data_IF_130408291110
#
_entry.id   IF_130408291110
#
_cell.length_a   1.000
_cell.length_b   1.000
_cell.length_c   1.000
_cell.angle_alpha   90.00
_cell.angle_beta   90.00
_cell.angle_gamma   90.00
#
_symmetry.space_group_name_H-M   'P 1'
#
loop_
_entity.id
_entity.type
_entity.pdbx_description
1 polymer ?
#
# COMPACT_ATOMS: atom_id res chain seq x y z
N UNK A 1 2.85 9.21 -8.41
CA UNK A 1 1.63 9.59 -8.68
C UNK A 1 1.83 11.09 -9.41
N UNK A 2 1.53 12.21 -8.38
CA UNK A 2 0.86 13.86 -9.31
C UNK A 2 1.63 13.86 -9.52
N UNK A 3 2.96 13.72 -9.72
CA UNK A 3 4.23 14.49 -10.83
C UNK A 3 3.48 13.54 -12.18
N UNK A 4 3.43 12.50 -12.34
CA UNK A 4 2.94 11.69 -13.47
C UNK A 4 1.98 12.16 -14.42
N UNK A 5 0.52 12.47 -13.02
CA UNK A 5 -0.83 13.29 -13.47
C UNK A 5 -0.30 14.39 -14.16
N UNK A 6 0.56 15.25 -13.33
CA UNK A 6 1.01 16.51 -14.27
C UNK A 6 1.51 16.83 -15.23
N UNK A 7 2.52 15.82 -15.28
CA UNK A 7 3.04 15.17 -16.91
C UNK A 7 1.91 15.37 -17.67
N UNK A 8 1.11 14.36 -17.76
CA UNK A 8 -0.36 14.36 -18.78
C UNK A 8 -0.77 15.17 -18.95
N UNK A 9 -0.96 16.18 -18.13
CA UNK A 9 -2.31 17.44 -18.02
C UNK A 9 -0.99 18.50 -18.83
N UNK A 10 -0.11 18.82 -18.22
CA UNK A 10 0.55 20.04 -19.06
C UNK A 10 1.71 19.53 -19.85
N UNK A 11 1.47 18.37 -20.64
CA UNK A 11 2.43 17.88 -21.99
C UNK A 11 3.97 17.93 -21.08
N UNK A 12 4.50 19.03 -21.07
CA UNK A 12 6.10 18.75 -20.59
C UNK A 12 6.66 17.77 -19.96
N UNK A 13 7.37 17.73 -20.36
CA UNK A 13 8.65 16.53 -20.14
C UNK A 13 9.38 17.12 -18.43
N UNK A 14 8.42 16.98 -18.17
CA UNK A 14 9.04 17.32 -16.75
C UNK A 14 9.63 16.17 -15.78
N UNK A 15 9.63 14.47 -16.32
CA UNK A 15 10.67 12.97 -15.98
C UNK A 15 11.24 13.20 -17.29
N UNK A 16 12.59 13.16 -17.37
CA UNK A 16 13.88 12.50 -17.79
C UNK A 16 13.51 10.84 -18.17
N UNK A 17 13.80 10.35 -18.67
CA UNK A 17 13.71 8.56 -18.42
C UNK A 17 14.58 8.04 -17.39
N UNK A 18 16.10 8.85 -16.54
CA UNK A 18 16.56 8.32 -16.13
C UNK A 18 15.89 8.75 -14.54
N UNK A 19 15.15 9.52 -14.46
CA UNK A 19 14.12 10.08 -12.99
C UNK A 19 13.38 9.10 -12.92
N UNK A 20 12.36 8.28 -14.25
CA UNK A 20 11.46 7.26 -13.92
C UNK A 20 12.31 5.82 -13.97
N UNK A 21 12.96 5.77 -14.77
CA UNK A 21 14.14 4.77 -13.59
C UNK A 21 14.41 4.55 -12.34
N UNK A 22 14.86 5.64 -11.91
CA UNK A 22 15.07 5.70 -10.56
C UNK A 22 13.68 5.07 -9.33
N UNK A 23 12.91 6.32 -9.79
CA UNK A 23 11.51 5.83 -9.35
C UNK A 23 11.24 4.15 -9.38
N UNK A 24 11.20 3.63 -10.26
CA UNK A 24 11.19 2.17 -10.70
C UNK A 24 12.00 1.74 -9.65
N UNK A 25 13.15 1.82 -9.41
CA UNK A 25 13.99 0.73 -8.87
C UNK A 25 13.90 1.45 -7.58
N UNK A 26 13.44 2.53 -6.47
CA UNK A 26 12.98 3.08 -5.81
C UNK A 26 11.67 2.30 -5.22
N UNK A 27 10.87 2.51 -6.17
CA UNK A 27 9.43 1.46 -5.52
C UNK A 27 9.82 0.39 -5.82
N UNK A 28 10.53 -0.59 -6.14
CA UNK A 28 11.05 -1.83 -6.17
C UNK A 28 11.85 -2.07 -4.81
N UNK A 29 12.54 -1.78 -4.63
CA UNK A 29 13.33 -1.58 -3.73
C UNK A 29 12.20 -1.38 -2.04
N UNK A 30 11.79 -0.73 -2.09
CA UNK A 30 10.82 -0.38 -1.13
C UNK A 30 9.53 -1.82 -1.04
N UNK A 31 8.70 -1.82 -1.97
CA UNK A 31 8.05 -3.10 -1.87
C UNK A 31 9.21 -4.12 -1.60
N UNK A 32 10.15 -4.81 -2.11
CA UNK A 32 11.21 -6.01 -1.42
C UNK A 32 11.10 -5.81 0.21
N UNK A 33 11.49 -4.56 0.84
CA UNK A 33 11.80 -3.85 1.53
C UNK A 33 10.48 -4.43 2.73
N UNK A 34 9.18 -3.68 2.15
CA UNK A 34 7.93 -4.40 2.98
C UNK A 34 7.61 -5.60 2.90
N UNK A 35 7.62 -6.69 1.90
CA UNK A 35 7.43 -7.94 1.97
C UNK A 35 8.65 -8.56 3.27
N UNK A 36 9.85 -7.73 2.90
CA UNK A 36 10.98 -8.54 4.04
C UNK A 36 10.37 -8.79 5.36
N UNK A 37 10.00 -6.92 6.35
CA UNK A 37 9.77 -7.00 7.36
C UNK A 37 7.81 -7.68 7.49
N UNK A 38 6.97 -7.59 6.72
CA UNK A 38 5.99 -8.47 6.69
C UNK A 38 6.03 -9.85 6.81
N UNK A 39 7.02 -10.59 6.04
CA UNK A 39 7.48 -12.18 6.49
C UNK A 39 8.28 -12.51 8.18
N UNK A 40 9.20 -11.07 8.03
CA UNK A 40 10.37 -11.42 9.74
C UNK A 40 9.06 -11.52 10.77
N UNK A 41 7.69 -10.41 10.69
CA UNK A 41 6.99 -10.10 11.71
C UNK A 41 5.82 -11.35 11.43
N UNK A 42 5.42 -12.24 10.65
CA UNK A 42 4.77 -13.12 10.30
C UNK A 42 5.31 -14.50 11.14
N UNK A 43 6.57 -14.76 11.09
CA UNK A 43 7.39 -15.64 11.33
C UNK A 43 7.82 -15.53 13.06
N UNK A 44 8.23 -14.29 13.26
CA UNK A 44 8.35 -14.02 15.05
C UNK A 44 6.90 -14.16 15.49
N UNK A 45 5.96 -14.50 15.25
CA UNK A 45 4.57 -14.72 15.72
C UNK A 45 4.66 -16.22 15.61
N UNK A 46 4.74 -16.61 14.27
CA UNK A 46 4.21 -18.17 14.37
C UNK A 46 5.67 -18.89 15.65
N UNK A 47 6.54 -18.34 15.74
CA UNK A 47 7.30 -18.91 16.59
C UNK A 47 6.95 -18.43 18.44
N UNK A 48 5.99 -17.65 18.17
CA UNK A 48 5.27 -17.43 19.88
C UNK A 48 4.14 -18.00 19.73
N UNK A 49 4.09 -19.12 21.08
CA UNK A 49 3.08 -20.32 21.11
C UNK A 49 1.69 -18.74 21.17
N UNK A 50 2.13 -17.85 22.00
CA UNK A 50 0.78 -17.36 22.25
C UNK A 50 0.22 -16.53 21.77
N UNK A 51 0.59 -16.32 20.46
CA UNK A 51 0.34 -15.87 18.89
C UNK A 51 -0.37 -16.27 17.85
N UNK A 52 0.03 -17.95 17.90
CA UNK A 52 -0.22 -18.96 16.88
C UNK A 52 -1.52 -18.97 16.70
N UNK A 53 -2.98 -18.73 17.30
CA UNK A 53 -3.81 -18.57 17.11
C UNK A 53 -4.26 -17.50 15.89
N UNK A 54 -3.59 -16.16 16.46
CA UNK A 54 -3.86 -15.42 15.89
C UNK A 54 -3.44 -14.87 14.48
N UNK A 55 -2.07 -15.63 14.19
CA UNK A 55 -1.43 -15.77 13.11
C UNK A 55 -2.27 -16.68 12.01
N UNK A 56 -2.70 -18.17 12.48
CA UNK A 56 -3.54 -18.65 11.73
C UNK A 56 -4.48 -18.55 11.51
N UNK A 57 -5.64 -17.66 12.38
CA UNK A 57 -6.49 -16.50 11.50
C UNK A 57 -6.07 -15.26 10.45
N UNK A 58 -5.30 -15.05 10.79
CA UNK A 58 -4.91 -14.04 9.37
C UNK A 58 -4.26 -15.24 7.95
N UNK A 59 -3.82 -16.03 8.50
CA UNK A 59 -3.08 -16.28 7.18
C UNK A 59 -3.75 -17.65 6.71
N UNK A 60 -5.00 -18.07 7.18
CA UNK A 60 -5.19 -19.30 6.93
C UNK A 60 -7.11 -19.30 7.18
N UNK A 61 -7.37 -19.16 8.08
CA UNK A 61 -9.13 -19.52 9.12
C UNK A 61 -9.65 -17.98 9.00
N UNK A 62 -8.99 -16.99 8.86
CA UNK A 62 -10.24 -15.41 9.01
C UNK A 62 -11.22 -15.41 7.67
N UNK A 63 -11.02 -15.94 6.55
CA UNK A 63 -12.01 -15.78 5.71
C UNK A 63 -11.82 -14.21 5.06
N UNK A 64 -12.48 -13.32 5.09
CA UNK A 64 -12.03 -12.33 4.49
C UNK A 64 -10.79 -11.45 4.25
N UNK A 65 -10.16 -11.67 5.88
CA UNK A 65 -9.16 -10.97 6.34
C UNK A 65 -8.19 -11.60 5.58
N UNK A 66 -8.12 -12.85 5.73
CA UNK A 66 -7.12 -13.99 4.55
C UNK A 66 -7.01 -13.34 3.45
N UNK A 67 -8.27 -13.61 2.87
CA UNK A 67 -8.16 -13.42 1.30
C UNK A 67 -7.53 -11.60 1.01
N UNK A 68 -7.07 -10.45 1.86
CA UNK A 68 -7.55 -9.32 1.96
C UNK A 68 -5.85 -9.19 2.24
N UNK A 69 -5.11 -10.28 3.22
CA UNK A 69 -3.92 -10.45 3.41
C UNK A 69 -2.98 -11.00 1.93
N UNK A 70 -3.62 -12.40 1.60
CA UNK A 70 -2.86 -12.89 0.23
C UNK A 70 -2.92 -12.27 -0.92
N UNK A 71 -4.38 -11.86 -1.04
CA UNK A 71 -4.93 -11.30 -2.64
C UNK A 71 -4.62 -9.51 -2.26
N UNK A 72 -4.88 -9.39 -1.12
CA UNK A 72 -4.71 -7.47 -1.23
C UNK A 72 -3.21 -6.92 -1.06
N UNK A 73 -3.05 -7.53 -0.18
CA UNK A 73 -1.77 -7.01 0.21
C UNK A 73 -0.34 -8.06 -0.14
N UNK A 74 0.13 -9.52 -0.42
CA UNK A 74 0.70 -9.99 -0.69
C UNK A 74 0.73 -9.85 -2.60
N UNK A 75 -0.55 -10.46 -3.07
CA UNK A 75 -0.69 -10.51 -4.42
C UNK A 75 -0.86 -9.08 -5.09
N UNK A 76 -1.83 -8.16 -4.87
CA UNK A 76 -2.46 -6.93 -5.41
C UNK A 76 -1.13 -6.07 -4.92
N UNK A 77 -0.34 -5.58 -3.93
CA UNK A 77 0.47 -5.12 -2.91
C UNK A 77 1.70 -5.17 -3.62
N UNK A 78 2.35 -6.21 -3.63
CA UNK A 78 3.41 -6.95 -3.64
C UNK A 78 4.07 -7.37 -4.84
N UNK A 79 3.73 -8.50 -5.34
CA UNK A 79 4.12 -9.48 -6.08
C UNK A 79 3.43 -8.85 -7.58
N UNK A 80 2.26 -8.09 -7.98
CA UNK A 80 2.36 -7.51 -9.23
C UNK A 80 2.94 -6.48 -9.57
N UNK A 81 3.34 -5.20 -8.58
CA UNK A 81 4.09 -4.38 -8.75
C UNK A 81 5.72 -4.78 -9.19
N UNK A 82 6.22 -5.67 -8.53
CA UNK A 82 7.29 -5.97 -8.67
C UNK A 82 7.81 -7.16 -10.37
N UNK A 83 6.17 -7.75 -9.94
CA UNK A 83 6.37 -8.16 -11.99
C UNK A 83 6.50 -7.39 -12.86
N UNK A 84 5.27 -6.23 -12.80
CA UNK A 84 5.61 -4.80 -13.83
C UNK A 84 6.55 -4.46 -14.20
N UNK A 85 7.15 -3.84 -12.98
CA UNK A 85 8.41 -3.43 -12.58
C UNK A 85 9.53 -4.09 -13.41
N UNK A 86 9.96 -5.80 -13.38
CA UNK A 86 10.92 -6.34 -13.35
C UNK A 86 10.49 -6.43 -15.12
N UNK A 87 9.25 -6.91 -15.65
CA UNK A 87 8.96 -7.10 -17.13
C UNK A 87 9.59 -5.90 -17.72
N UNK A 88 9.95 -4.93 -17.17
CA UNK A 88 10.33 -2.93 -18.05
C UNK A 88 11.37 -3.33 -18.00
N UNK A 89 12.07 -4.19 -17.30
CA UNK A 89 13.51 -3.78 -17.52
C UNK A 89 14.30 -2.90 -16.86
N UNK A 90 15.74 -2.83 -16.29
CA UNK A 90 16.19 -1.22 -15.13
C UNK A 90 16.76 -0.56 -16.08
N UNK A 91 16.37 -0.42 -17.35
CA UNK A 91 16.85 0.73 -18.42
C UNK A 91 15.28 1.60 -19.28
N UNK A 92 14.21 0.38 -18.99
CA UNK A 92 13.09 0.64 -20.27
C UNK A 92 11.73 1.17 -19.36
N UNK A 93 12.03 1.29 -17.67
CA UNK A 93 10.78 1.90 -17.17
C UNK A 93 9.70 2.98 -17.82
N UNK A 94 8.49 2.14 -18.69
CA UNK A 94 7.33 2.99 -18.99
C UNK A 94 6.24 3.64 -18.05
N UNK A 95 6.57 5.22 -18.23
CA UNK A 95 5.47 5.89 -17.44
C UNK A 95 4.14 4.80 -17.13
N UNK A 96 3.61 4.35 -18.19
CA UNK A 96 2.78 3.74 -17.75
C UNK A 96 3.08 2.43 -17.05
N UNK A 97 3.71 1.81 -16.62
CA UNK A 97 4.22 0.39 -16.08
C UNK A 97 4.59 1.11 -14.39
N UNK A 98 5.30 2.34 -14.81
CA UNK A 98 5.44 2.47 -12.96
C UNK A 98 4.22 3.67 -12.10
N UNK A 99 3.29 4.22 -13.19
CA UNK A 99 1.75 4.50 -12.89
C UNK A 99 1.03 3.35 -11.89
N UNK A 100 1.19 2.66 -12.88
CA UNK A 100 0.18 1.57 -12.71
C UNK A 100 0.92 0.91 -11.10
N UNK A 101 2.06 0.12 -11.54
CA UNK A 101 2.41 -0.16 -10.68
C UNK A 101 2.69 0.65 -9.09
N UNK A 102 2.59 1.76 -9.29
CA UNK A 102 2.89 2.71 -7.53
C UNK A 102 1.24 2.50 -7.34
N UNK A 103 0.23 2.69 -8.08
CA UNK A 103 -1.34 2.47 -8.03
C UNK A 103 -1.63 1.24 -7.35
N UNK A 104 -1.28 -0.17 -7.82
CA UNK A 104 -1.23 -1.37 -7.05
C UNK A 104 -0.57 -1.36 -5.67
N UNK A 105 0.40 -0.63 -5.66
CA UNK A 105 0.74 -0.61 -3.74
C UNK A 105 0.09 0.14 -3.79
N UNK A 106 0.01 1.31 -3.61
CA UNK A 106 -1.20 1.76 -2.31
C UNK A 106 -2.25 1.26 -2.58
N UNK A 107 -2.74 0.51 -3.02
CA UNK A 107 -4.24 -0.36 -2.60
C UNK A 107 -3.63 -1.85 -1.99
N UNK A 108 -2.73 -1.95 -2.27
CA UNK A 108 -1.59 -3.24 -1.20
C UNK A 108 -1.69 -2.58 0.36
N UNK A 109 -1.19 -1.57 0.56
CA UNK A 109 -1.00 -0.27 1.44
C UNK A 109 -2.45 0.03 2.13
N UNK A 110 -2.91 0.05 1.26
CA UNK A 110 -4.78 -0.29 1.73
C UNK A 110 -5.20 -1.80 2.54
N UNK A 111 -4.65 -2.34 2.02
CA UNK A 111 -5.42 -3.28 2.47
C UNK A 111 -4.30 -4.17 3.40
N UNK A 112 -3.15 -3.72 3.44
CA UNK A 112 -2.10 -3.93 4.47
C UNK A 112 -2.77 -3.26 6.13
N UNK A 113 -2.95 -2.27 5.63
CA UNK A 113 -4.04 -1.68 7.15
C UNK A 113 -4.98 -1.84 7.77
N UNK A 114 -5.99 -2.75 6.37
CA UNK A 114 -6.97 -3.35 6.97
C UNK A 114 -6.87 -4.34 7.15
N UNK A 115 -6.03 -5.14 7.13
CA UNK A 115 -5.03 -6.58 7.48
C UNK A 115 -5.05 -6.06 9.67
N UNK A 116 -3.73 -5.40 9.50
CA UNK A 116 -3.49 -5.26 10.40
C UNK A 116 -4.74 -4.35 11.39
N UNK A 117 -5.88 -3.21 11.36
CA UNK A 117 -6.23 -2.65 12.14
C UNK A 117 -7.75 -3.55 11.98
N UNK A 118 -8.62 -3.76 11.03
CA UNK A 118 -9.42 -4.57 11.27
C UNK A 118 -9.28 -5.92 11.55
N UNK A 119 -8.20 -6.43 10.65
CA UNK A 119 -7.94 -7.93 11.02
C UNK A 119 -7.46 -8.12 12.80
N UNK A 120 -6.48 -7.14 13.10
CA UNK A 120 -6.04 -7.32 14.73
C UNK A 120 -7.20 -6.80 15.58
N UNK A 121 -8.22 -6.35 15.26
CA UNK A 121 -9.26 -6.12 16.30
C UNK A 121 -10.99 -7.39 16.25
N UNK A 122 -10.44 -8.03 14.80
CA UNK A 122 -11.48 -9.25 14.81
C UNK A 122 -11.33 -10.04 15.14
N UNK A 123 -9.95 -10.06 15.77
CA UNK A 123 -9.53 -11.56 16.53
C UNK A 123 -9.84 -11.76 17.89
N UNK A 124 -10.73 -12.82 18.59
CA UNK A 124 -11.36 -12.43 19.96
C UNK A 124 -9.61 -12.88 20.64
N UNK A 125 -9.99 -11.44 21.77
CA UNK A 125 -8.98 -11.57 23.02
C UNK A 125 -9.38 -12.65 24.06
N UNK A 126 -8.63 -13.26 24.56
CA UNK A 126 -8.63 -14.18 25.76
C UNK A 126 -8.58 -13.18 27.19
N UNK A 127 -9.58 -12.35 27.45
CA UNK A 127 -9.25 -11.65 28.59
C UNK A 127 -9.05 -12.36 29.80
N UNK A 128 -8.71 -13.29 29.74
CA UNK A 128 -8.95 -14.37 31.18
C UNK A 128 -8.36 -15.33 30.72
N UNK A 129 -7.27 -15.96 31.07
CA UNK A 129 -6.27 -17.39 30.61
C UNK A 129 -6.66 -17.89 31.63
N UNK A 130 -7.51 -19.25 30.69
CA UNK A 130 -8.36 -20.73 31.32
C UNK A 130 -9.60 -20.61 31.91
N UNK A 131 -10.45 -19.39 31.79
CA UNK A 131 -11.58 -19.26 31.64
C UNK A 131 -12.66 -18.89 30.82
N UNK A 132 -13.95 -19.36 30.33
CA UNK A 132 -14.51 -19.28 29.35
C UNK A 132 -15.53 -18.21 29.85
N UNK A 133 -15.38 -17.14 29.25
CA UNK A 133 -16.00 -15.76 29.79
C UNK A 133 -17.48 -15.58 28.63
N UNK A 134 -18.45 -16.04 29.48
CA UNK A 134 -19.62 -15.29 28.51
C UNK A 134 -20.10 -14.23 28.86
N UNK A 135 -20.24 -12.91 27.81
CA UNK A 135 -20.82 -11.60 27.87
C UNK A 135 -21.82 -11.95 26.85
N UNK A 136 -22.70 -10.98 26.86
CA UNK A 136 -23.69 -10.51 26.13
C UNK A 136 -23.06 -8.86 25.32
N UNK A 137 -22.04 -8.74 25.67
CA UNK A 137 -21.88 -7.64 24.45
C UNK A 137 -20.55 -8.14 23.68
N UNK A 138 -20.46 -9.85 23.25
CA UNK A 138 -19.81 -9.93 21.98
C UNK A 138 -18.25 -10.08 22.81
N UNK A 139 -18.13 -10.10 23.82
CA UNK A 139 -16.72 -10.26 24.03
C UNK A 139 -16.05 -11.73 24.13
N UNK A 140 -15.03 -11.98 22.92
CA UNK A 140 -14.49 -13.11 22.50
C UNK A 140 -14.93 -13.66 21.19
N UNK A 141 -15.80 -12.85 20.60
CA UNK A 141 -16.48 -13.40 19.36
C UNK A 141 -15.32 -12.78 17.94
N UNK A 142 -15.62 -13.47 17.14
CA UNK A 142 -14.69 -12.70 15.77
C UNK A 142 -15.67 -11.52 15.42
N UNK A 143 -14.98 -10.82 15.67
CA UNK A 143 -15.65 -8.74 15.31
C UNK A 143 -16.00 -9.43 13.59
N UNK A 144 -17.60 -8.90 13.16
CA UNK A 144 -17.74 -8.56 11.59
C UNK A 144 -17.77 -7.03 11.43
N UNK A 145 -16.49 -6.77 10.38
CA UNK A 145 -16.86 -5.29 9.58
C UNK A 145 -17.20 -4.92 8.05
N UNK A 146 -17.77 -4.45 8.18
CA UNK A 146 -18.15 -4.16 7.06
C UNK A 146 -18.28 -2.74 6.41
N UNK A 147 -17.91 -2.18 5.41
CA UNK A 147 -17.74 -0.89 5.89
C UNK A 147 -18.71 -0.48 5.07
N UNK A 148 -19.36 1.20 5.80
CA UNK A 148 -20.26 1.86 4.99
C UNK A 148 -19.99 2.86 3.91
N UNK A 149 -20.80 3.33 3.58
CA UNK A 149 -20.77 4.46 2.48
C UNK A 149 -19.72 5.72 2.92
N UNK A 150 -20.48 5.93 4.19
CA UNK A 150 -19.56 7.48 4.26
C UNK A 150 -18.23 7.31 4.78
N UNK A 151 -17.66 5.73 5.48
CA UNK A 151 -16.47 5.06 5.90
C UNK A 151 -15.45 4.86 4.20
N UNK A 152 -16.44 4.44 3.40
CA UNK A 152 -15.93 4.39 2.35
C UNK A 152 -15.39 5.55 1.59
N UNK A 153 -16.49 6.61 1.46
CA UNK A 153 -15.76 8.03 1.15
C UNK A 153 -15.29 8.35 1.74
N UNK A 154 -15.11 8.95 3.14
CA UNK A 154 -14.09 8.90 3.92
C UNK A 154 -12.29 8.69 3.25
N UNK A 155 -12.03 7.68 3.19
CA UNK A 155 -11.17 6.69 2.65
C UNK A 155 -10.86 7.28 1.61
N UNK A 156 -11.46 7.42 0.28
CA UNK A 156 -11.12 7.99 -0.68
C UNK A 156 -10.97 9.47 -0.91
N UNK A 157 -11.77 9.81 -0.10
CA UNK A 157 -11.42 11.86 0.10
C UNK A 157 -9.82 12.29 0.89
N UNK A 158 -9.83 11.31 1.24
CA UNK A 158 -8.13 11.36 2.42
C UNK A 158 -6.98 11.33 0.86
N UNK A 159 -6.92 10.13 0.17
CA UNK A 159 -6.48 10.26 -1.07
C UNK A 159 -6.78 11.40 -2.12
N UNK A 160 -7.79 11.72 -2.16
CA UNK A 160 -8.25 13.00 -3.06
C UNK A 160 -7.53 14.28 -2.47
N UNK A 161 -7.98 14.79 -1.04
CA UNK A 161 -6.97 16.08 -0.46
C UNK A 161 -5.27 15.61 -0.69
N UNK A 162 -4.73 14.30 -0.42
CA UNK A 162 -3.21 13.99 -0.91
C UNK A 162 -2.92 14.93 -1.86
N UNK A 163 -3.64 13.97 -2.63
CA UNK A 163 -3.43 14.69 -3.96
C UNK A 163 -3.45 16.11 -4.48
N UNK A 164 -4.99 16.68 -4.35
CA UNK A 164 -4.57 18.11 -4.46
C UNK A 164 -3.83 19.16 -3.54
N UNK A 165 -3.74 18.73 -2.11
CA UNK A 165 -2.62 19.62 -1.66
C UNK A 165 -1.49 19.68 -2.16
N UNK A 166 -0.56 18.52 -2.51
CA UNK A 166 0.45 17.97 -3.46
C UNK A 166 0.70 18.83 -4.98
N UNK A 167 -0.26 18.43 -5.76
CA UNK A 167 -0.44 19.17 -7.06
C UNK A 167 -0.51 20.55 -6.66
N UNK A 168 -1.51 21.62 -5.32
CA UNK A 168 -1.38 23.05 -5.50
C UNK A 168 -0.04 23.56 -4.69
N UNK A 169 0.99 23.09 -3.53
CA UNK A 169 1.80 22.80 -3.48
C UNK A 169 3.36 23.17 -4.36
N UNK A 170 2.92 22.47 -5.60
CA UNK A 170 4.06 22.04 -6.71
C UNK A 170 3.55 23.26 -8.13
N UNK A 171 2.41 23.75 -7.83
CA UNK A 171 2.07 24.82 -8.67
C UNK A 171 1.93 26.31 -7.94
N UNK A 172 2.47 26.10 -6.70
CA UNK A 172 2.39 27.66 -5.72
C UNK A 172 3.61 27.93 -5.74
N UNK A 173 4.78 26.83 -5.32
CA UNK A 173 5.83 26.62 -5.04
C UNK A 173 7.18 26.47 -6.02
N UNK A 174 7.88 27.30 -6.05
CA UNK A 174 9.15 26.95 -6.93
C UNK A 174 9.93 25.19 -6.96
N UNK A 175 9.37 24.41 -6.81
CA UNK A 175 9.63 23.34 -6.18
C UNK A 175 10.12 22.41 -7.47
N UNK A 176 9.68 22.79 -8.65
CA UNK A 176 10.23 22.67 -9.98
C UNK A 176 11.49 23.30 -10.54
N UNK A 177 12.51 22.38 -11.44
CA UNK A 177 13.20 22.83 -11.96
C UNK A 177 12.91 23.89 -12.78
N UNK A 178 13.08 24.30 -13.18
CA UNK A 178 13.05 25.67 -14.28
C UNK A 178 13.86 25.10 -15.84
N UNK A 179 13.58 24.48 -16.87
CA UNK A 179 14.11 24.55 -18.36
C UNK A 179 15.40 25.62 -18.41
N UNK A 180 16.59 24.47 -18.09
CA UNK A 180 17.61 25.34 -18.48
C UNK A 180 17.68 26.41 -19.91
N UNK A 181 17.33 27.52 -19.71
CA UNK A 181 17.77 27.78 -21.30
C UNK A 181 19.34 28.04 -21.73
N UNK A 182 19.33 27.42 -22.57
CA UNK A 182 21.12 26.60 -23.04
C UNK A 182 20.43 25.65 -23.93
N UNK A 183 20.05 25.89 -25.01
CA UNK A 183 20.06 25.88 -26.36
C UNK A 183 19.40 26.01 -27.52
N UNK A 184 19.97 27.65 -27.27
CA UNK A 184 18.75 28.42 -28.20
C UNK A 184 19.89 29.44 -29.64
N UNK A 185 21.19 29.34 -29.24
CA UNK A 185 21.81 29.95 -29.86
C UNK A 185 23.26 28.63 -30.49
N UNK A 186 22.81 28.27 -31.43
CA UNK A 186 23.93 27.58 -32.20
C UNK A 186 23.27 27.27 -33.72
#
# INVERSE_FOLDING_TARGET
LVLLLMCRETRAQLMTQEMIGKFSGLLAIFSLAALFMTIIQHVTKLYSTGHLESELFVLRDGGVYTLMFWGGQILVGTVLPLAILAVSGAGSASRRGVMLASVLFLIGGVAQMYVIIIGGQAFPLKIFAGYEVSSSFFDGAIGHYVPSLPEALLGVSGISIAMLLTATALRLLPFLPQPHSGEAEA
#
